data_IF_484968856439
#
_entry.id   IF_484968856439
#
_cell.length_a   1.000
_cell.length_b   1.000
_cell.length_c   1.000
_cell.angle_alpha   90.00
_cell.angle_beta   90.00
_cell.angle_gamma   90.00
#
_symmetry.space_group_name_H-M   'P 1'
#
loop_
_entity.id
_entity.type
_entity.pdbx_description
1 polymer ?
#
# COMPACT_ATOMS: atom_id res chain seq x y z
N UNK A 1 -5.48 7.21 -28.32
CA UNK A 1 -5.35 7.02 -27.12
C UNK A 1 -5.37 8.57 -26.31
N UNK A 2 -6.23 8.69 -25.45
CA UNK A 2 -6.18 10.38 -24.65
C UNK A 2 -5.60 9.96 -23.93
N UNK A 3 -5.07 11.50 -23.27
CA UNK A 3 -4.33 11.61 -22.24
C UNK A 3 -4.71 10.92 -20.33
N UNK A 4 -6.19 11.13 -20.58
CA UNK A 4 -6.37 10.43 -19.23
C UNK A 4 -6.81 8.34 -19.50
N UNK A 5 -6.23 8.03 -20.50
CA UNK A 5 -6.25 6.73 -20.51
C UNK A 5 -4.74 6.43 -20.31
N UNK A 6 -3.93 7.31 -20.38
CA UNK A 6 -2.77 7.17 -20.39
C UNK A 6 -2.30 6.88 -18.86
N UNK A 7 -3.50 8.04 -18.48
CA UNK A 7 -2.85 8.27 -16.69
C UNK A 7 -3.56 7.28 -15.96
N UNK A 8 -4.64 6.93 -16.50
CA UNK A 8 -5.04 5.54 -15.91
C UNK A 8 -4.52 4.30 -15.85
N UNK A 9 -3.85 4.55 -17.02
CA UNK A 9 -2.92 2.89 -16.89
C UNK A 9 -1.64 3.25 -16.18
N UNK A 10 -1.01 4.42 -16.15
CA UNK A 10 -0.06 4.52 -15.20
C UNK A 10 -0.26 4.75 -13.89
N UNK A 11 -1.49 4.87 -13.41
CA UNK A 11 -2.32 4.55 -12.01
C UNK A 11 -2.17 3.41 -11.33
N UNK A 12 -3.16 2.05 -12.65
CA UNK A 12 -3.29 1.22 -12.17
C UNK A 12 -1.39 0.59 -12.18
N UNK A 13 -0.51 0.54 -13.41
CA UNK A 13 0.61 0.08 -13.10
C UNK A 13 1.26 0.31 -11.95
N UNK A 14 1.08 1.64 -11.25
CA UNK A 14 1.74 1.94 -10.21
C UNK A 14 1.17 1.14 -8.70
N UNK A 15 -0.24 0.72 -8.70
CA UNK A 15 -0.84 0.37 -7.97
C UNK A 15 -0.64 -1.44 -8.13
N UNK A 16 -0.16 -1.99 -9.12
CA UNK A 16 0.32 -3.27 -9.67
C UNK A 16 1.61 -3.77 -8.74
N UNK A 17 2.35 -2.55 -8.98
CA UNK A 17 4.17 -2.47 -8.44
C UNK A 17 3.93 -2.25 -7.23
N UNK A 18 3.17 -1.35 -6.51
CA UNK A 18 2.74 -1.58 -4.91
C UNK A 18 2.72 -2.69 -4.37
N UNK A 19 1.53 -3.80 -5.04
CA UNK A 19 1.38 -5.20 -4.71
C UNK A 19 2.55 -6.01 -4.88
N UNK A 20 3.11 -5.89 -6.16
CA UNK A 20 4.80 -6.66 -6.27
C UNK A 20 5.58 -6.40 -5.04
N UNK A 21 5.77 -4.86 -4.86
CA UNK A 21 6.49 -4.61 -3.83
C UNK A 21 6.05 -5.03 -2.05
N UNK A 22 4.93 -5.10 -2.46
CA UNK A 22 3.97 -5.89 -1.24
C UNK A 22 4.93 -7.24 -1.07
N UNK A 23 4.44 -7.70 -1.78
CA UNK A 23 4.77 -9.42 -2.40
C UNK A 23 5.98 -9.59 -1.75
N UNK A 24 7.20 -8.90 -2.41
CA UNK A 24 8.87 -8.87 -2.14
C UNK A 24 9.13 -9.01 -0.80
N UNK A 25 8.71 -8.21 0.34
CA UNK A 25 8.56 -7.32 1.16
C UNK A 25 8.15 -8.76 2.20
N UNK A 26 6.88 -9.32 1.88
CA UNK A 26 6.40 -10.07 2.46
C UNK A 26 7.25 -11.33 2.33
N UNK A 27 8.20 -11.81 1.21
CA UNK A 27 8.46 -13.01 0.80
C UNK A 27 10.14 -12.70 1.76
N UNK A 28 10.34 -11.51 1.63
CA UNK A 28 12.05 -11.44 2.19
C UNK A 28 11.73 -11.84 3.62
N UNK A 29 10.70 -10.92 4.41
CA UNK A 29 10.85 -11.39 5.91
C UNK A 29 10.46 -13.09 6.46
N UNK A 30 9.88 -13.50 5.22
CA UNK A 30 9.95 -15.31 4.96
C UNK A 30 11.16 -15.93 5.24
N UNK A 31 12.17 -15.25 4.42
CA UNK A 31 13.46 -15.64 4.49
C UNK A 31 14.67 -15.65 5.16
N UNK A 32 14.32 -14.23 6.62
CA UNK A 32 15.00 -13.63 7.44
C UNK A 32 15.90 -12.46 7.31
N UNK A 33 15.51 -12.02 6.25
CA UNK A 33 15.99 -11.06 5.32
C UNK A 33 15.55 -9.75 4.90
N UNK A 34 15.66 -8.93 4.54
CA UNK A 34 15.46 -7.20 4.36
C UNK A 34 14.87 -6.80 2.49
N UNK A 35 14.02 -6.68 2.41
CA UNK A 35 13.47 -6.13 0.91
C UNK A 35 13.70 -4.31 0.89
N UNK A 36 13.73 -3.90 2.11
CA UNK A 36 13.91 -2.82 2.49
C UNK A 36 15.05 -1.86 1.00
N UNK A 37 16.24 -2.35 0.93
CA UNK A 37 16.77 -1.12 0.59
C UNK A 37 16.15 -1.39 -1.33
N UNK A 38 15.51 -2.35 -2.00
CA UNK A 38 14.51 -2.72 -3.10
C UNK A 38 13.70 -1.88 -3.33
N UNK A 39 12.62 -1.78 -1.33
CA UNK A 39 11.94 -0.96 -1.41
C UNK A 39 12.05 0.32 -1.34
N UNK A 40 13.14 0.93 -1.05
CA UNK A 40 13.65 2.05 -1.00
C UNK A 40 13.70 2.91 -2.01
N UNK A 41 14.38 2.28 -2.95
CA UNK A 41 14.31 2.70 -4.61
C UNK A 41 12.94 2.68 -5.35
N UNK A 42 12.27 1.42 -5.36
CA UNK A 42 11.12 1.27 -6.38
C UNK A 42 10.18 1.64 -5.66
N UNK A 43 9.71 1.60 -4.08
CA UNK A 43 8.53 2.31 -3.44
C UNK A 43 8.41 3.65 -4.29
N UNK A 44 9.20 4.75 -4.04
CA UNK A 44 8.51 5.97 -4.28
C UNK A 44 8.39 5.99 -5.58
N UNK A 45 8.54 5.58 -6.78
CA UNK A 45 8.26 5.26 -8.31
C UNK A 45 6.88 4.40 -8.23
N UNK A 46 6.43 3.27 -7.36
CA UNK A 46 5.39 3.16 -7.47
C UNK A 46 4.39 4.07 -6.59
N UNK A 47 4.51 4.67 -5.74
CA UNK A 47 3.93 5.72 -5.13
C UNK A 47 3.73 6.72 -5.98
N UNK A 48 5.08 7.58 -6.54
CA UNK A 48 4.42 9.01 -7.83
C UNK A 48 3.50 8.28 -8.62
N UNK A 49 3.89 6.79 -9.31
CA UNK A 49 2.54 6.40 -10.56
C UNK A 49 1.62 6.03 -10.58
N UNK A 50 0.87 6.21 -8.81
CA UNK A 50 -0.43 6.36 -8.07
C UNK A 50 -1.09 7.59 -8.06
N UNK A 51 0.04 8.67 -7.23
CA UNK A 51 -0.31 9.56 -6.58
C UNK A 51 -0.71 10.64 -8.04
N UNK A 52 0.39 10.40 -8.48
CA UNK A 52 0.70 12.23 -9.20
C UNK A 52 -0.70 11.85 -10.86
N UNK A 53 -0.55 10.26 -11.72
CA UNK A 53 -1.69 10.36 -12.30
C UNK A 53 -2.83 10.54 -11.58
N UNK A 54 -3.39 9.47 -10.30
CA UNK A 54 -4.71 9.74 -9.69
C UNK A 54 -5.00 11.31 -9.30
N UNK A 55 -4.22 12.29 -9.26
CA UNK A 55 -4.65 13.42 -9.08
C UNK A 55 -5.00 14.10 -10.40
N UNK A 56 -4.03 13.78 -11.34
CA UNK A 56 -4.88 14.14 -12.75
C UNK A 56 -5.72 13.72 -13.01
N UNK A 57 -6.06 12.35 -12.40
CA UNK A 57 -7.68 11.88 -13.28
C UNK A 57 -8.63 12.74 -12.05
N UNK A 58 -8.50 13.25 -11.16
CA UNK A 58 -9.46 13.47 -10.27
C UNK A 58 -9.37 15.07 -10.98
N UNK A 59 -8.07 15.72 -11.27
CA UNK A 59 -8.60 17.48 -12.29
C UNK A 59 -9.02 17.24 -13.15
N UNK A 60 -8.76 16.15 -14.20
CA UNK A 60 -9.44 15.84 -15.36
C UNK A 60 -11.17 15.17 -15.54
N UNK A 61 -11.54 14.86 -14.71
CA UNK A 61 -12.79 14.47 -14.54
C UNK A 61 -13.85 13.61 -13.30
N UNK A 62 -13.06 12.95 -12.87
CA UNK A 62 -13.44 11.97 -11.69
C UNK A 62 -13.98 12.82 -10.10
N UNK A 63 -13.30 13.64 -10.65
CA UNK A 63 -13.86 15.02 -9.32
C UNK A 63 -13.60 14.00 -8.19
N UNK A 64 -14.01 15.11 -7.17
CA UNK A 64 -13.27 14.98 -5.35
C UNK A 64 -14.37 13.97 -4.74
N UNK A 65 -14.99 12.81 -5.47
CA UNK A 65 -15.23 11.96 -4.77
C UNK A 65 -15.34 11.41 -3.53
N UNK A 66 -16.23 10.72 -2.66
CA UNK A 66 -15.81 10.22 -1.19
C UNK A 66 -14.80 9.41 -1.29
N UNK A 67 -14.53 8.03 -2.48
CA UNK A 67 -14.08 6.97 -2.28
C UNK A 67 -12.53 7.66 -2.90
N UNK A 68 -12.46 9.02 -3.63
CA UNK A 68 -11.00 9.61 -4.27
C UNK A 68 -10.52 9.66 -3.30
N UNK A 69 -11.14 10.56 -2.29
CA UNK A 69 -10.18 10.99 -0.99
C UNK A 69 -9.67 10.52 -0.10
N UNK A 70 -10.79 9.12 0.30
CA UNK A 70 -10.42 8.05 1.28
C UNK A 70 -8.68 7.33 0.63
N UNK A 71 -8.90 6.94 -1.12
CA UNK A 71 -8.13 6.66 -1.53
C UNK A 71 -6.81 6.96 -1.65
N UNK A 72 -6.76 8.65 -2.44
CA UNK A 72 -5.53 9.48 -2.08
C UNK A 72 -5.08 9.45 -0.53
N UNK A 73 -5.42 9.36 0.63
CA UNK A 73 -5.34 9.44 1.91
C UNK A 73 -4.82 7.89 2.29
N UNK A 74 -5.55 6.91 2.34
CA UNK A 74 -5.04 5.39 2.24
C UNK A 74 -3.30 5.39 1.41
N UNK A 75 -3.62 5.81 0.13
CA UNK A 75 -1.85 5.74 -0.70
C UNK A 75 -1.01 6.12 0.35
N UNK A 76 -1.18 7.48 0.86
CA UNK A 76 -0.37 8.72 1.36
C UNK A 76 -0.12 7.20 2.45
N UNK A 77 -0.62 7.43 3.38
CA UNK A 77 -0.77 6.28 4.71
C UNK A 77 0.11 5.34 4.15
N UNK A 78 -0.05 4.24 3.45
CA UNK A 78 0.80 2.99 2.95
C UNK A 78 1.97 3.56 2.62
N UNK A 79 2.64 4.36 1.91
CA UNK A 79 3.89 4.63 1.09
C UNK A 79 4.44 5.53 2.34
N UNK A 80 3.93 6.30 3.31
CA UNK A 80 4.30 7.14 4.65
C UNK A 80 5.04 5.88 5.63
N UNK A 81 3.90 4.84 5.74
CA UNK A 81 4.06 3.59 6.67
C UNK A 81 5.36 2.49 5.95
N UNK A 82 5.33 2.46 4.60
CA UNK A 82 6.37 1.71 4.49
C UNK A 82 7.44 2.56 4.21
N UNK A 83 8.12 3.44 4.22
CA UNK A 83 8.55 4.43 4.31
C UNK A 83 9.56 4.04 5.60
N UNK A 84 8.97 4.60 6.59
CA UNK A 84 9.10 4.57 8.20
C UNK A 84 9.27 3.42 8.45
N UNK A 85 9.10 1.62 8.30
CA UNK A 85 9.35 0.97 7.86
C UNK A 85 10.64 0.59 7.64
N UNK A 86 10.88 0.26 6.41
CA UNK A 86 11.94 0.24 5.48
C UNK A 86 13.28 0.94 5.98
N UNK A 87 12.87 2.39 6.37
CA UNK A 87 14.16 2.73 7.25
C UNK A 87 14.63 2.38 8.56
N UNK A 88 13.18 2.29 9.00
CA UNK A 88 13.73 1.57 10.66
C UNK A 88 14.19 0.44 10.43
N UNK A 89 14.18 -0.85 9.84
CA UNK A 89 14.61 -1.76 9.43
C UNK A 89 16.00 -1.26 8.86
N UNK A 90 16.69 -0.69 7.86
CA UNK A 90 17.57 -0.64 7.79
C UNK A 90 18.18 0.09 8.57
N UNK A 91 18.31 0.45 9.56
CA UNK A 91 18.72 1.98 10.44
C UNK A 91 18.80 0.29 11.95
N UNK A 92 18.42 -1.03 11.91
CA UNK A 92 18.46 -1.48 12.70
C UNK A 92 17.54 -1.42 14.48
N UNK A 93 16.41 -0.05 13.99
CA UNK A 93 15.90 0.77 14.47
C UNK A 93 14.23 -0.34 15.20
N UNK A 94 14.07 -0.78 14.35
CA UNK A 94 12.48 -2.34 14.32
C UNK A 94 13.07 -3.31 14.42
N UNK A 95 12.54 -4.04 14.68
CA UNK A 95 12.25 -6.16 15.28
C UNK A 95 11.78 -6.46 13.83
N UNK A 96 12.11 -7.64 13.05
CA UNK A 96 10.99 -8.24 12.22
C UNK A 96 9.89 -8.45 12.13
N UNK A 97 9.65 -8.54 13.87
CA UNK A 97 7.93 -9.06 14.36
C UNK A 97 7.48 -7.13 13.83
N UNK A 98 8.21 -6.26 14.11
CA UNK A 98 7.26 -4.97 13.96
C UNK A 98 6.86 -4.99 12.79
N UNK A 99 8.45 -5.26 11.61
CA UNK A 99 8.00 -5.11 10.34
C UNK A 99 7.12 -5.96 9.92
N UNK A 100 6.79 -7.21 10.27
CA UNK A 100 5.85 -7.80 9.54
C UNK A 100 4.11 -7.47 10.00
N UNK A 101 4.47 -7.13 11.12
CA UNK A 101 3.19 -6.50 11.77
C UNK A 101 2.97 -5.15 11.09
N UNK A 102 3.46 -4.03 10.43
CA UNK A 102 3.55 -3.49 9.47
C UNK A 102 3.34 -3.74 8.44
N UNK A 103 3.75 -4.86 7.67
CA UNK A 103 4.08 -5.35 6.55
C UNK A 103 1.89 -5.79 6.33
N UNK A 104 1.45 -6.60 7.29
CA UNK A 104 0.21 -6.87 6.91
C UNK A 104 -1.15 -6.01 7.13
N UNK A 105 -0.79 -5.22 7.39
CA UNK A 105 -1.88 -3.74 8.03
C UNK A 105 -1.48 -2.80 6.64
N UNK A 106 -0.38 -2.78 6.13
CA UNK A 106 -0.29 -2.47 5.05
C UNK A 106 -0.65 -3.18 3.38
N UNK A 107 -0.81 -4.37 3.70
CA UNK A 107 -1.32 -5.49 2.76
C UNK A 107 -2.71 -5.52 3.09
N UNK A 108 -3.75 -5.48 4.54
CA UNK A 108 -4.99 -5.33 4.52
C UNK A 108 -5.39 -4.44 4.00
N UNK A 109 -4.77 -2.44 4.38
CA UNK A 109 -5.38 -1.37 3.67
C UNK A 109 -5.27 -1.17 2.50
N UNK A 110 -4.29 -1.77 1.48
CA UNK A 110 -4.07 -2.11 0.14
C UNK A 110 -5.24 -3.01 -0.51
N UNK A 111 -5.53 -4.01 -0.04
CA UNK A 111 -6.91 -4.63 -0.31
C UNK A 111 -7.97 -3.59 -0.51
N UNK A 112 -8.40 -3.30 0.76
CA UNK A 112 -9.11 -2.72 1.44
C UNK A 112 -9.40 -1.02 0.21
N UNK A 113 -8.49 -0.82 -0.19
CA UNK A 113 -8.58 0.08 -1.18
C UNK A 113 -8.62 0.13 -2.98
N UNK A 114 -8.28 -1.66 -3.10
CA UNK A 114 -9.17 -1.94 -4.30
C UNK A 114 -10.18 -2.20 -4.14
N UNK A 115 -10.82 -2.57 -2.70
CA UNK A 115 -12.56 -2.68 -3.42
C UNK A 115 -12.95 -1.43 -3.33
N UNK A 116 -12.45 0.10 -2.58
CA UNK A 116 -12.81 1.19 -2.92
C UNK A 116 -12.84 1.87 -4.17
N UNK A 117 -11.78 1.17 -4.99
CA UNK A 117 -11.95 1.86 -6.13
C UNK A 117 -12.86 0.65 -7.35
N UNK A 118 -13.03 -0.80 -7.07
CA UNK A 118 -13.97 -1.15 -7.92
C UNK A 118 -15.16 -0.57 -7.11
N UNK A 119 -15.61 -0.39 -6.02
CA UNK A 119 -17.23 -0.19 -6.05
C UNK A 119 -17.39 1.33 -6.16
N UNK A 120 -15.93 2.28 -5.92
CA UNK A 120 -16.36 3.45 -6.03
C UNK A 120 -17.32 4.08 -4.50
N UNK A 121 -17.69 3.53 -3.23
CA UNK A 121 -18.58 4.25 -2.55
C UNK A 121 -18.55 5.48 -2.22
N UNK A 122 -19.62 6.37 -1.37
CA UNK A 122 -19.31 7.17 -0.22
C UNK A 122 -18.12 6.89 0.83
N UNK A 123 -17.97 8.24 1.10
CA UNK A 123 -16.43 8.59 2.09
C UNK A 123 -16.88 7.40 3.13
N UNK A 124 -17.95 7.25 3.84
CA UNK A 124 -18.52 6.41 4.89
C UNK A 124 -17.83 5.00 4.67
N UNK A 125 -18.35 4.50 3.35
CA UNK A 125 -17.97 2.49 3.12
C UNK A 125 -16.89 2.65 2.92
N UNK A 126 -16.45 4.01 2.08
CA UNK A 126 -14.79 3.63 1.79
C UNK A 126 -14.07 3.75 3.09
N UNK A 127 -14.31 4.54 3.98
CA UNK A 127 -12.70 4.45 5.24
C UNK A 127 -13.46 3.32 5.64
N UNK A 128 -14.56 2.55 6.44
CA UNK A 128 -14.77 1.67 6.53
C UNK A 128 -14.23 0.27 6.14
N UNK A 129 -13.92 0.12 4.56
CA UNK A 129 -13.51 -1.19 3.76
C UNK A 129 -12.40 -0.65 4.04
N UNK A 130 -11.78 0.22 4.26
CA UNK A 130 -9.68 0.27 4.05
C UNK A 130 -9.54 0.18 6.20
N UNK A 131 -10.24 0.62 6.59
CA UNK A 131 -9.95 0.35 8.00
C UNK A 131 -10.50 -1.47 8.49
N UNK A 132 -11.18 -2.11 7.55
CA UNK A 132 -11.45 -3.11 8.07
C UNK A 132 -10.32 -3.60 7.00
N UNK A 133 -10.05 -3.42 6.27
CA UNK A 133 -8.74 -3.90 5.67
C UNK A 133 -7.68 -4.24 6.37
N UNK A 134 -7.04 -3.18 7.15
CA UNK A 134 -6.12 -2.82 8.18
C UNK A 134 -6.58 -3.76 9.38
N UNK A 135 -7.75 -3.83 10.27
CA UNK A 135 -7.84 -4.58 11.28
C UNK A 135 -7.83 -6.11 10.96
N UNK A 136 -8.36 -6.71 9.42
CA UNK A 136 -7.90 -7.97 8.80
C UNK A 136 -6.37 -8.05 9.01
N UNK A 137 -5.43 -7.10 8.34
CA UNK A 137 -4.24 -7.32 8.44
C UNK A 137 -3.83 -7.77 9.95
N UNK A 138 -4.10 -6.96 10.47
CA UNK A 138 -3.69 -6.86 12.31
C UNK A 138 -4.27 -8.23 12.43
N UNK A 139 -5.32 -8.58 12.90
CA UNK A 139 -5.97 -9.60 13.06
C UNK A 139 -4.74 -10.88 12.29
N UNK A 140 -4.71 -11.37 11.48
CA UNK A 140 -3.65 -11.93 10.72
C UNK A 140 -2.08 -12.06 10.85
N UNK A 141 -1.93 -10.73 12.01
CA UNK A 141 -0.53 -10.70 12.42
C UNK A 141 0.28 -11.45 12.97
N UNK A 142 -0.65 -12.63 14.07
CA UNK A 142 -0.24 -13.17 14.85
C UNK A 142 0.61 -14.69 13.79
N UNK A 143 -0.38 -15.03 12.56
CA UNK A 143 0.38 -15.80 11.66
C UNK A 143 1.76 -15.45 11.16
N UNK A 144 1.80 -14.56 10.45
CA UNK A 144 2.70 -13.58 9.43
C UNK A 144 3.99 -13.45 10.46
N UNK A 145 3.69 -13.01 12.30
CA UNK A 145 5.19 -13.03 13.11
C UNK A 145 5.58 -14.75 12.85
N UNK A 146 4.99 -15.55 12.96
CA UNK A 146 5.07 -16.54 13.56
C UNK A 146 6.01 -17.62 12.16
N UNK A 147 5.75 -16.93 10.64
CA UNK A 147 6.25 -17.49 9.62
C UNK A 147 7.23 -16.69 9.67
N UNK A 148 7.51 -15.52 10.12
CA UNK A 148 9.25 -14.73 10.07
C UNK A 148 9.90 -15.16 10.79
N UNK A 149 9.61 -15.34 12.28
CA UNK A 149 10.63 -16.04 13.67
C UNK A 149 10.41 -17.35 13.31
N UNK A 150 9.89 -18.01 12.04
CA UNK A 150 10.53 -19.61 11.87
C UNK A 150 11.63 -19.64 11.23
N UNK A 151 12.21 -18.49 10.06
CA UNK A 151 12.90 -18.35 9.22
C UNK A 151 13.73 -18.21 10.02
#
# INVERSE_FOLDING_TARGET
MTIYSIALFLHIVGAVLLFVLLTVEGFTLRQGSTGARFNRIVGPISALLILVPGLYLVASGAGWAGWVVVGIVSWVLIAVMGAITGISVLRGRMSMRAAAISWVIRVGMAVGVVFVMTVKPGWLVASSAVIAGALVGLAGSRVAVRQVESA
#
